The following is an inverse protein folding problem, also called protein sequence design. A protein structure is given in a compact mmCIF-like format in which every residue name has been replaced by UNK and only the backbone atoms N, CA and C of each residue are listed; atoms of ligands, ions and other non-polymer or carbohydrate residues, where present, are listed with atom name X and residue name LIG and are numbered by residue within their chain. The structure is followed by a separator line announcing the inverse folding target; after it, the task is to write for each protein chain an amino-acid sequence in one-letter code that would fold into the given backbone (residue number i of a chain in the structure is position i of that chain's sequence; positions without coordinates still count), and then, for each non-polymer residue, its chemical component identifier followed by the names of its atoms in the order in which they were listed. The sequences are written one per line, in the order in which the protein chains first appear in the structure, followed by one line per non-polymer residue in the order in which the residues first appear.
data_IF_083807217012
#
_entry.id   IF_083807217012
#
_cell.length_a   1.000
_cell.length_b   1.000
_cell.length_c   1.000
_cell.angle_alpha   90.00
_cell.angle_beta   90.00
_cell.angle_gamma   90.00
#
_symmetry.space_group_name_H-M   'P 1'
#
loop_
_entity.id
_entity.type
_entity.pdbx_description
1 polymer ?
#
# COMPACT_ATOMS: atom_id res chain seq x y z
N UNK A 1 -0.36 -4.31 13.97
CA UNK A 1 -1.86 -3.73 13.23
C UNK A 1 -1.26 -3.73 11.22
N UNK A 2 -1.91 -4.40 10.69
CA UNK A 2 -1.75 -4.80 9.51
C UNK A 2 -2.38 -4.17 8.58
N UNK A 3 -1.93 -2.93 7.96
CA UNK A 3 -2.85 -2.11 7.06
C UNK A 3 -3.50 -2.67 6.39
N UNK A 4 -3.67 -4.05 5.61
CA UNK A 4 -4.68 -4.79 5.19
C UNK A 4 -5.66 -5.24 5.51
N UNK A 5 -5.82 -5.70 6.87
CA UNK A 5 -6.75 -6.43 7.97
C UNK A 5 -8.05 -5.27 8.82
N UNK A 6 -6.61 -4.10 9.34
CA UNK A 6 -7.16 -3.44 10.26
C UNK A 6 -7.61 -2.06 9.92
N UNK A 7 -7.89 -1.79 8.70
CA UNK A 7 -8.26 -0.26 8.10
C UNK A 7 -9.52 -0.67 7.51
N UNK A 8 -10.11 -0.12 8.14
CA UNK A 8 -11.59 0.53 7.25
C UNK A 8 -11.75 0.67 6.11
N UNK A 9 -12.47 0.41 4.91
CA UNK A 9 -12.68 0.13 3.30
C UNK A 9 -12.78 1.82 3.36
N UNK A 10 -13.12 2.54 4.11
CA UNK A 10 -13.34 3.92 3.86
C UNK A 10 -14.91 4.61 4.36
N UNK A 11 -15.36 5.77 4.22
CA UNK A 11 -16.49 6.23 4.97
C UNK A 11 -17.67 6.29 4.12
N UNK A 12 -17.41 5.58 2.96
CA UNK A 12 -18.61 5.82 1.99
C UNK A 12 -18.26 4.57 0.88
N UNK A 13 -18.00 3.93 0.67
CA UNK A 13 -17.77 2.88 -0.08
C UNK A 13 -18.73 2.51 -1.32
N UNK A 14 -19.10 2.85 -2.69
CA UNK A 14 -17.58 2.56 -3.31
C UNK A 14 -17.47 4.50 -3.77
N UNK A 15 -18.22 5.16 -3.23
CA UNK A 15 -17.96 6.71 -3.91
C UNK A 15 -16.49 6.96 -3.30
N UNK A 16 -16.24 7.02 -2.23
CA UNK A 16 -15.19 7.45 -1.33
C UNK A 16 -14.83 5.95 -0.56
N UNK A 17 -13.19 5.66 -0.57
CA UNK A 17 -12.33 4.59 -0.05
C UNK A 17 -11.19 4.89 0.62
N UNK A 18 -10.63 4.53 1.59
CA UNK A 18 -8.93 4.71 2.15
C UNK A 18 -8.62 3.52 1.14
N UNK A 19 -7.23 4.87 0.70
CA UNK A 19 -6.43 3.98 0.04
C UNK A 19 -5.11 4.12 0.72
N UNK A 20 -4.26 2.99 0.98
CA UNK A 20 -2.98 3.09 1.08
C UNK A 20 -2.09 2.84 -0.17
N UNK A 21 -1.38 4.14 -0.24
CA UNK A 21 -0.24 4.48 -1.19
C UNK A 21 0.71 3.77 -0.53
N UNK A 22 1.39 2.42 -1.64
CA UNK A 22 2.78 2.06 -1.34
C UNK A 22 3.95 2.54 -2.10
N UNK A 23 4.10 3.01 -3.51
CA UNK A 23 4.71 4.07 -4.44
C UNK A 23 4.54 4.82 -4.14
N UNK A 24 5.00 6.22 -3.66
CA UNK A 24 5.02 7.34 -4.00
C UNK A 24 4.82 7.97 -5.43
N UNK A 25 4.18 8.59 -6.32
CA UNK A 25 4.74 9.05 -7.66
C UNK A 25 6.12 10.02 -7.93
N UNK A 26 6.88 8.76 -9.12
CA UNK A 26 8.24 9.46 -9.40
C UNK A 26 9.37 8.46 -8.47
N UNK A 27 8.91 7.65 -7.67
CA UNK A 27 9.33 6.52 -6.99
C UNK A 27 10.21 5.75 -8.47
N UNK A 28 11.59 5.49 -8.19
CA UNK A 28 11.86 3.99 -8.79
C UNK A 28 11.97 2.98 -7.80
N UNK A 29 11.17 3.13 -6.58
CA UNK A 29 11.43 1.64 -5.99
C UNK A 29 10.16 1.08 -5.77
N UNK A 30 9.91 0.12 -6.31
CA UNK A 30 8.30 -0.93 -6.33
C UNK A 30 8.27 -1.15 -4.70
N UNK A 31 7.63 -1.13 -3.86
CA UNK A 31 7.29 -1.08 -2.56
C UNK A 31 6.29 -2.03 -2.44
N UNK A 32 6.26 -2.81 -1.71
CA UNK A 32 4.82 -3.57 -1.58
C UNK A 32 4.69 -3.92 -0.29
N UNK A 33 3.19 -4.20 0.62
CA UNK A 33 2.77 -4.52 1.92
C UNK A 33 3.05 -6.05 1.52
N UNK A 34 4.07 -6.14 2.70
CA UNK A 34 4.31 -7.44 3.12
C UNK A 34 2.79 -7.92 4.25
N UNK A 35 2.05 -9.37 3.75
CA UNK A 35 0.74 -9.13 4.38
C UNK A 35 1.20 -9.88 5.70
N UNK A 36 2.32 -10.93 5.93
CA UNK A 36 2.55 -11.22 6.66
C UNK A 36 3.06 -10.27 8.43
N UNK A 37 3.71 -9.30 8.03
CA UNK A 37 4.44 -7.99 9.26
C UNK A 37 3.11 -6.88 8.68
N UNK A 38 2.75 -6.85 7.55
CA UNK A 38 2.30 -5.35 7.32
C UNK A 38 3.01 -4.15 7.63
N UNK A 39 4.28 -4.30 6.94
CA UNK A 39 5.29 -3.82 6.89
C UNK A 39 5.44 -2.80 5.14
N UNK A 40 6.02 -2.31 4.96
CA UNK A 40 6.29 -1.63 4.02
C UNK A 40 7.51 -2.47 3.45
N UNK A 41 7.78 -3.15 2.31
CA UNK A 41 8.73 -3.87 1.80
C UNK A 41 9.46 -3.92 0.36
N UNK A 42 10.56 -3.56 0.02
CA UNK A 42 10.78 -3.41 -0.86
C UNK A 42 10.85 -4.44 -2.02
N UNK A 43 10.17 -4.48 -2.95
CA UNK A 43 10.26 -5.92 -3.57
C UNK A 43 11.20 -5.69 -4.85
N UNK A 44 11.13 -4.45 -5.55
CA UNK A 44 12.52 -4.36 -6.71
C UNK A 44 12.80 -3.04 -6.99
N UNK A 45 14.09 -2.35 -7.51
CA UNK A 45 14.17 -1.47 -8.65
C UNK A 45 13.80 -1.27 -9.76
N UNK A 46 12.80 -0.28 -9.85
CA UNK A 46 12.27 -0.36 -11.38
C UNK A 46 13.82 -0.32 -11.70
N UNK A 47 14.18 -1.18 -13.40
CA UNK A 47 14.89 -0.83 -14.26
C UNK A 47 15.03 -0.60 -15.54
N UNK A 48 14.34 0.52 -15.59
CA UNK A 48 14.16 1.56 -16.64
C UNK A 48 12.90 1.28 -16.97
#
# INVERSE_FOLDING_TARGET
MNPWHDLPVGPRPPEQVTAVVEIPRGSRNKYELDKVSGLLRLDRVLYS
#
